data_IF_185848604527
#
_entry.id   IF_185848604527
#
_cell.length_a   1.000
_cell.length_b   1.000
_cell.length_c   1.000
_cell.angle_alpha   90.00
_cell.angle_beta   90.00
_cell.angle_gamma   90.00
#
_symmetry.space_group_name_H-M   'P 1'
#
loop_
_entity.id
_entity.type
_entity.pdbx_description
1 polymer ?
#
# COMPACT_ATOMS: atom_id res chain seq x y z
N UNK A 1 -2.17 -5.97 7.97
CA UNK A 1 -2.06 -6.91 7.14
C UNK A 1 -1.45 -7.17 6.14
N UNK A 2 0.15 -6.50 5.98
CA UNK A 2 1.39 -7.32 5.42
C UNK A 2 1.86 -8.74 6.80
N UNK A 3 1.95 -8.90 7.64
CA UNK A 3 2.23 -10.40 8.50
C UNK A 3 1.36 -10.96 8.16
N UNK A 4 0.15 -11.04 7.76
CA UNK A 4 -1.19 -11.93 7.08
C UNK A 4 -0.71 -12.10 5.83
N UNK A 5 -0.20 -10.80 4.86
CA UNK A 5 0.18 -11.43 3.56
C UNK A 5 1.51 -12.56 3.52
N UNK A 6 2.43 -12.00 4.53
CA UNK A 6 3.69 -13.06 4.05
C UNK A 6 3.31 -14.55 4.67
N UNK A 7 2.25 -14.65 5.77
CA UNK A 7 1.73 -15.72 6.37
C UNK A 7 1.10 -16.52 5.44
N UNK A 8 0.33 -15.59 4.38
CA UNK A 8 0.08 -16.64 3.26
C UNK A 8 0.99 -16.78 2.00
N UNK A 9 1.73 -16.23 2.04
CA UNK A 9 2.72 -16.73 0.76
C UNK A 9 3.14 -18.11 1.36
N UNK A 10 3.41 -18.32 2.75
CA UNK A 10 4.23 -19.48 3.30
C UNK A 10 3.09 -20.51 3.20
N UNK A 11 1.77 -19.91 3.61
CA UNK A 11 0.69 -21.09 3.66
C UNK A 11 0.47 -21.66 2.74
N UNK A 12 0.33 -21.34 1.59
CA UNK A 12 -0.26 -21.02 0.14
C UNK A 12 0.55 -21.75 -0.55
N UNK A 13 2.27 -21.42 -0.34
CA UNK A 13 3.51 -21.94 -0.72
C UNK A 13 3.27 -21.73 -2.50
N UNK A 14 3.04 -20.37 -2.39
CA UNK A 14 3.08 -19.66 -3.87
C UNK A 14 3.80 -19.62 -5.12
N UNK A 15 5.38 -19.65 -4.31
CA UNK A 15 6.51 -19.99 -5.07
C UNK A 15 6.83 -18.12 -4.99
N UNK A 16 7.55 -17.81 -5.77
CA UNK A 16 7.76 -16.86 -6.91
C UNK A 16 6.98 -16.23 -7.53
N UNK A 17 6.61 -14.76 -7.43
CA UNK A 17 5.69 -14.44 -8.48
C UNK A 17 6.00 -14.20 -9.75
N UNK A 18 5.08 -14.43 -10.47
CA UNK A 18 5.17 -14.82 -12.14
C UNK A 18 5.07 -13.68 -12.75
N UNK A 19 4.66 -12.83 -12.29
CA UNK A 19 4.32 -11.40 -12.64
C UNK A 19 5.15 -10.17 -11.82
N UNK A 20 5.39 -8.68 -12.15
CA UNK A 20 6.23 -8.22 -11.45
C UNK A 20 5.37 -6.76 -10.53
N UNK A 21 3.66 -6.66 -11.26
CA UNK A 21 2.97 -6.09 -10.51
C UNK A 21 2.76 -6.03 -9.32
N UNK A 22 2.85 -7.32 -8.87
CA UNK A 22 2.78 -7.57 -6.94
C UNK A 22 3.99 -7.20 -6.52
N UNK A 23 5.12 -7.41 -7.24
CA UNK A 23 6.56 -6.77 -6.60
C UNK A 23 6.37 -5.16 -7.05
N UNK A 24 6.09 -4.37 -7.61
CA UNK A 24 5.60 -3.27 -7.75
C UNK A 24 4.60 -2.73 -6.53
N UNK A 25 3.86 -3.42 -6.39
CA UNK A 25 2.64 -3.08 -5.39
C UNK A 25 3.08 -3.49 -3.74
N UNK A 26 4.12 -3.92 -3.50
CA UNK A 26 4.97 -4.14 -2.23
C UNK A 26 6.06 -2.82 -2.17
N UNK A 27 6.92 -3.02 -3.42
CA UNK A 27 7.53 -1.48 -3.51
C UNK A 27 6.66 -0.03 -2.96
N UNK A 28 5.58 0.11 -3.38
CA UNK A 28 4.54 1.53 -3.41
C UNK A 28 4.04 1.25 -1.70
N UNK A 29 3.95 0.13 -1.29
CA UNK A 29 3.61 -0.03 -0.07
C UNK A 29 4.52 0.38 0.59
N UNK A 30 5.94 -0.07 0.70
CA UNK A 30 7.63 0.38 1.64
C UNK A 30 7.22 2.27 1.31
N UNK A 31 7.49 2.81 0.34
CA UNK A 31 7.50 4.43 -0.28
C UNK A 31 6.19 4.47 0.92
N UNK A 32 4.78 4.31 0.93
CA UNK A 32 3.83 5.05 1.56
C UNK A 32 4.36 4.87 3.15
N UNK A 33 4.90 3.49 4.10
CA UNK A 33 5.10 3.36 4.98
C UNK A 33 6.09 4.31 5.28
N UNK A 34 7.58 4.77 4.61
CA UNK A 34 8.02 6.21 5.10
C UNK A 34 7.71 7.08 4.57
N UNK A 35 6.90 7.31 4.17
CA UNK A 35 6.18 8.94 3.55
C UNK A 35 5.30 8.85 5.28
N UNK A 36 4.79 8.04 5.72
CA UNK A 36 4.08 8.04 7.19
C UNK A 36 5.30 8.37 8.15
N UNK A 37 6.26 7.34 8.15
CA UNK A 37 6.94 7.38 8.98
C UNK A 37 7.39 8.87 9.14
N UNK A 38 7.80 9.39 8.05
CA UNK A 38 8.21 11.25 7.86
C UNK A 38 7.51 12.31 8.42
N UNK A 39 5.92 11.94 7.93
CA UNK A 39 4.86 12.56 8.67
C UNK A 39 4.87 12.78 10.00
N UNK A 40 4.80 11.26 10.75
CA UNK A 40 4.44 11.31 11.81
C UNK A 40 5.88 11.88 12.90
N UNK A 41 7.36 11.85 12.38
CA UNK A 41 8.03 12.35 13.14
C UNK A 41 8.25 14.31 12.77
N UNK A 42 7.24 14.31 12.18
CA UNK A 42 7.24 16.19 12.13
C UNK A 42 6.25 16.91 13.13
N UNK A 43 5.37 15.68 13.83
CA UNK A 43 4.03 16.17 14.39
C UNK A 43 4.23 16.76 15.94
N UNK A 44 5.56 16.60 15.97
CA UNK A 44 6.03 17.55 17.40
C UNK A 44 6.19 18.98 17.65
N UNK A 45 6.64 19.14 16.01
CA UNK A 45 6.50 20.73 15.40
C UNK A 45 5.55 21.48 14.26
N UNK A 46 4.14 20.59 14.64
CA UNK A 46 3.18 20.75 13.83
C UNK A 46 2.79 21.84 13.15
N UNK A 47 3.07 23.31 14.12
CA UNK A 47 2.88 24.55 13.64
C UNK A 47 3.53 24.56 12.71
N UNK A 48 4.68 24.37 12.78
CA UNK A 48 5.80 24.93 11.81
C UNK A 48 6.24 24.07 10.47
N UNK A 49 6.28 22.52 11.01
CA UNK A 49 6.00 21.80 9.86
C UNK A 49 4.34 21.31 9.20
N UNK A 50 3.74 21.99 9.30
CA UNK A 50 2.33 21.34 8.62
C UNK A 50 2.15 21.32 7.57
N UNK A 51 3.10 22.34 6.21
CA UNK A 51 3.30 22.13 5.32
C UNK A 51 3.32 21.07 4.59
N UNK A 52 4.73 20.14 5.09
CA UNK A 52 5.64 19.11 5.20
C UNK A 52 4.84 18.16 5.36
N UNK A 53 4.17 17.91 6.68
CA UNK A 53 3.35 16.93 6.71
C UNK A 53 2.18 17.06 6.02
N UNK A 54 1.63 17.92 5.41
CA UNK A 54 0.59 17.77 4.18
C UNK A 54 1.43 17.17 2.74
N UNK A 55 2.42 17.93 2.54
CA UNK A 55 3.11 17.42 1.72
C UNK A 55 3.18 15.32 1.27
N UNK A 56 3.74 15.39 2.85
CA UNK A 56 3.87 13.60 2.80
C UNK A 56 2.91 13.10 2.96
N UNK A 57 1.37 13.56 3.31
CA UNK A 57 0.01 13.21 2.89
C UNK A 57 -0.68 12.93 1.14
N UNK A 58 -0.30 13.68 0.40
CA UNK A 58 -0.35 14.12 -0.87
C UNK A 58 0.71 12.68 -1.33
N UNK A 59 1.60 12.61 -1.32
CA UNK A 59 2.57 11.33 -1.71
C UNK A 59 1.29 10.44 -1.28
N UNK A 60 1.64 10.28 -0.38
CA UNK A 60 0.91 9.10 0.65
C UNK A 60 -0.44 8.80 -0.22
N UNK A 61 -1.19 9.44 -0.74
CA UNK A 61 -2.35 9.73 -1.42
C UNK A 61 -2.22 9.21 -3.02
N UNK A 62 -1.07 10.25 -3.85
CA UNK A 62 -0.64 9.15 -5.35
C UNK A 62 0.20 8.18 -5.00
N UNK A 63 0.50 7.23 -3.89
CA UNK A 63 1.16 6.17 -3.65
C UNK A 63 -0.20 5.05 -3.79
N UNK A 64 -1.29 5.31 -3.21
CA UNK A 64 -2.67 4.68 -3.02
C UNK A 64 -3.14 4.36 -4.16
N UNK A 65 -3.39 5.84 -5.16
CA UNK A 65 -3.78 5.59 -6.18
C UNK A 65 -2.60 5.21 -7.51
N UNK A 66 -1.93 4.68 -7.16
CA UNK A 66 -0.59 3.69 -8.11
C UNK A 66 -0.28 2.14 -7.40
N UNK A 67 -0.83 1.95 -6.59
CA UNK A 67 -1.17 0.62 -5.88
C UNK A 67 -2.46 0.07 -6.56
N UNK A 68 -3.27 0.91 -6.56
CA UNK A 68 -4.92 0.93 -6.84
C UNK A 68 -4.85 0.15 -8.05
N UNK A 69 -4.20 1.15 -9.20
CA UNK A 69 -3.90 0.82 -10.43
C UNK A 69 -3.02 -0.86 -10.91
N UNK A 70 -1.56 -0.89 -10.33
CA UNK A 70 -0.95 -2.22 -10.28
C UNK A 70 -1.97 -3.03 -9.62
N UNK A 71 -2.43 -2.98 -8.28
CA UNK A 71 -3.92 -4.05 -7.81
C UNK A 71 -4.37 -4.47 -9.27
N UNK A 72 -5.60 -3.55 -10.08
CA UNK A 72 -6.29 -3.74 -10.83
C UNK A 72 -5.41 -4.10 -12.48
N UNK A 73 -4.31 -3.61 -12.84
CA UNK A 73 -3.35 -4.28 -13.77
C UNK A 73 -3.17 -5.73 -13.46
N UNK A 74 -2.71 -5.95 -12.10
CA UNK A 74 -2.14 -7.21 -11.56
C UNK A 74 -3.08 -8.20 -11.37
N UNK A 75 -4.63 -7.90 -11.15
CA UNK A 75 -5.62 -9.03 -11.28
C UNK A 75 -6.22 -9.07 -12.37
N UNK A 76 -5.97 -8.52 -13.22
CA UNK A 76 -6.29 -8.50 -14.74
C UNK A 76 -5.44 -9.52 -15.72
N UNK A 77 -4.21 -9.56 -15.40
CA UNK A 77 -3.29 -10.32 -15.95
C UNK A 77 -3.20 -11.63 -15.11
N UNK A 78 -3.03 -12.06 -13.91
CA UNK A 78 -3.68 -12.98 -13.26
C UNK A 78 -4.52 -13.80 -13.63
N UNK A 79 -6.17 -13.36 -14.05
CA UNK A 79 -6.79 -14.29 -14.63
C UNK A 79 -6.79 -14.49 -16.25
N UNK A 80 -6.20 -13.14 -16.78
CA UNK A 80 -6.10 -13.76 -18.60
C UNK A 80 -4.81 -14.97 -18.44
N UNK A 81 -3.48 -15.02 -17.77
CA UNK A 81 -2.39 -15.85 -18.05
C UNK A 81 -2.21 -16.89 -16.91
N UNK A 82 -2.75 -17.03 -16.12
CA UNK A 82 -3.10 -18.52 -14.91
C UNK A 82 -4.26 -18.90 -15.47
N UNK A 83 -4.25 -20.65 -15.77
CA UNK A 83 -4.76 -21.42 -15.65
C UNK A 83 -5.76 -22.31 -14.98
N UNK A 84 -4.29 -22.35 -13.54
CA UNK A 84 -5.07 -22.64 -12.72
C UNK A 84 -5.78 -22.45 -11.43
N UNK A 85 -6.73 -22.56 -11.49
CA UNK A 85 -7.79 -21.57 -10.13
C UNK A 85 -7.40 -21.73 -9.19
N UNK A 86 -6.56 -22.67 -8.30
CA UNK A 86 -5.97 -22.39 -6.95
C UNK A 86 -4.84 -21.61 -6.93
N UNK A 87 -4.21 -21.28 -8.16
CA UNK A 87 -3.08 -20.56 -8.01
C UNK A 87 -3.73 -19.14 -7.89
N UNK A 88 -4.69 -18.30 -8.70
CA UNK A 88 -5.78 -17.84 -9.11
C UNK A 88 -6.23 -17.64 -7.90
N UNK A 89 -6.70 -18.12 -7.12
CA UNK A 89 -7.07 -17.93 -5.61
C UNK A 89 -5.92 -17.31 -4.99
N UNK A 90 -5.24 -17.76 -4.26
CA UNK A 90 -4.22 -17.58 -3.47
C UNK A 90 -3.25 -16.26 -4.42
N UNK A 91 -3.30 -16.21 -5.31
CA UNK A 91 -2.68 -14.60 -5.60
C UNK A 91 -3.49 -13.52 -5.55
N UNK A 92 -4.42 -14.01 -6.14
CA UNK A 92 -5.46 -12.96 -5.65
C UNK A 92 -5.64 -12.40 -4.28
N UNK A 93 -5.89 -13.26 -3.61
CA UNK A 93 -5.77 -13.02 -1.89
C UNK A 93 -4.65 -12.30 -1.36
N UNK A 94 -3.57 -12.34 -2.04
CA UNK A 94 -2.69 -11.97 -1.89
C UNK A 94 -2.44 -10.68 -2.42
N UNK A 95 -2.64 -10.19 -3.73
CA UNK A 95 -3.23 -9.07 -4.03
C UNK A 95 -3.65 -7.98 -3.27
N UNK A 96 -5.29 -8.45 -2.83
CA UNK A 96 -6.29 -7.74 -1.91
C UNK A 96 -5.64 -7.39 -1.02
N UNK A 97 -5.03 -8.11 -0.37
CA UNK A 97 -4.27 -7.70 1.02
C UNK A 97 -3.46 -6.64 1.25
N UNK A 98 -2.71 -6.63 -0.25
CA UNK A 98 -1.50 -5.76 -0.17
C UNK A 98 -2.23 -4.27 -0.65
N UNK A 99 -3.20 -4.36 -1.24
CA UNK A 99 -4.14 -3.34 -1.63
C UNK A 99 -5.13 -2.81 -0.25
N UNK A 100 -5.20 -3.26 0.21
CA UNK A 100 -6.08 -3.10 1.71
C UNK A 100 -4.84 -3.15 2.67
N UNK A 101 -3.57 -2.86 2.33
CA UNK A 101 -2.64 -2.50 3.34
C UNK A 101 -2.33 -1.24 3.64
N UNK A 102 -2.05 -0.82 1.61
CA UNK A 102 -2.18 0.62 1.33
C UNK A 102 -3.43 1.70 1.53
N UNK A 103 -4.69 0.89 1.29
CA UNK A 103 -5.70 1.68 2.00
C UNK A 103 -5.55 2.29 3.37
N UNK A 104 -5.32 1.69 3.65
CA UNK A 104 -4.59 1.50 5.93
C UNK A 104 -3.30 3.10 5.69
N UNK A 105 -2.69 2.73 4.72
CA UNK A 105 -1.93 4.05 4.48
C UNK A 105 -2.26 5.46 4.73
N UNK A 106 -3.18 5.32 3.52
CA UNK A 106 -4.19 6.12 3.29
C UNK A 106 -4.96 7.15 3.88
N UNK A 107 -5.69 5.89 4.80
CA UNK A 107 -6.20 6.29 5.88
C UNK A 107 -5.80 7.36 7.40
N UNK A 108 -4.42 6.40 7.70
CA UNK A 108 -3.35 7.20 8.10
C UNK A 108 -3.23 8.90 7.67
N UNK A 109 -2.93 8.50 6.78
CA UNK A 109 -2.19 9.91 6.29
C UNK A 109 -3.51 11.31 6.26
N UNK A 110 -4.77 10.77 6.40
CA UNK A 110 -5.90 11.61 6.24
C UNK A 110 -6.19 12.10 7.80
N UNK A 111 -6.02 10.73 8.83
CA UNK A 111 -6.14 11.44 10.37
C UNK A 111 -4.87 12.70 10.12
N UNK A 112 -3.68 12.34 10.00
CA UNK A 112 -2.53 13.28 10.19
C UNK A 112 -2.68 14.54 9.37
N UNK A 113 -3.60 14.52 7.86
CA UNK A 113 -3.65 16.07 7.57
C UNK A 113 -4.72 16.58 8.20
N UNK A 114 -5.50 16.04 8.92
CA UNK A 114 -6.25 16.63 9.48
C UNK A 114 -5.98 17.01 10.56
N UNK A 115 -5.11 16.41 11.81
CA UNK A 115 -4.33 16.60 12.65
C UNK A 115 -3.19 18.82 11.99
N UNK A 116 -2.86 17.99 11.16
CA UNK A 116 -1.73 19.29 10.46
C UNK A 116 -3.16 20.47 9.90
N UNK A 117 -4.24 20.22 9.68
CA UNK A 117 -4.85 21.35 9.21
C UNK A 117 -5.42 22.31 10.36
N UNK A 118 -5.98 21.14 11.79
CA UNK A 118 -6.56 21.78 12.53
C UNK A 118 -5.48 22.62 13.33
N UNK A 119 -4.31 22.26 13.70
CA UNK A 119 -3.05 22.94 14.37
C UNK A 119 -2.08 23.78 13.90
N UNK A 120 -2.90 24.21 12.35
CA UNK A 120 -1.97 25.47 12.01
C UNK A 120 -2.19 26.54 12.93
#
# INVERSE_FOLDING_TARGET
HVQGTMEKIVIYKVGQPKEDYVLKLVQVLEEAAHEIKNAVAKLPDVRSKSSEIIDSCEKIRSFEHEGDYLYRAGIALLFENTSNVIDIIKWKEIYEHLETTLDYCENVSNILKGVAIKYV
#
